data_IF_017715410992
#
_entry.id   IF_017715410992
#
_cell.length_a   1.000
_cell.length_b   1.000
_cell.length_c   1.000
_cell.angle_alpha   90.00
_cell.angle_beta   90.00
_cell.angle_gamma   90.00
#
_symmetry.space_group_name_H-M   'P 1'
#
loop_
_entity.id
_entity.type
_entity.pdbx_description
1 polymer ?
#
# COMPACT_ATOMS: atom_id res chain seq x y z
N UNK A 1 26.63 -0.94 -11.01
CA UNK A 1 26.97 0.21 -11.49
C UNK A 1 26.47 0.78 -12.70
N UNK A 2 25.84 0.17 -13.56
CA UNK A 2 24.77 0.47 -14.80
C UNK A 2 23.32 0.63 -14.18
N UNK A 3 23.18 -0.01 -12.72
CA UNK A 3 21.61 -0.42 -12.41
C UNK A 3 21.59 0.94 -11.54
N UNK A 4 22.50 1.13 -10.70
CA UNK A 4 22.53 2.16 -9.96
C UNK A 4 22.27 3.60 -10.68
N UNK A 5 23.00 3.96 -11.66
CA UNK A 5 23.49 4.79 -12.20
C UNK A 5 21.96 5.36 -13.04
N UNK A 6 21.04 4.19 -13.29
CA UNK A 6 19.86 4.25 -14.64
C UNK A 6 19.02 4.30 -12.58
N UNK A 7 18.32 3.51 -11.71
CA UNK A 7 18.26 4.15 -10.49
C UNK A 7 17.94 5.54 -10.47
N UNK A 8 19.06 6.56 -10.23
CA UNK A 8 19.09 7.77 -9.95
C UNK A 8 18.59 8.83 -10.84
N UNK A 9 18.31 8.13 -12.45
CA UNK A 9 17.72 8.90 -13.16
C UNK A 9 15.87 8.98 -13.05
N UNK A 10 15.44 7.51 -12.33
CA UNK A 10 13.92 7.55 -11.99
C UNK A 10 13.27 9.54 -11.50
N UNK A 11 12.28 8.95 -12.29
CA UNK A 11 11.21 10.35 -11.97
C UNK A 11 10.16 10.16 -11.26
N UNK A 12 9.71 9.98 -10.40
CA UNK A 12 8.13 9.97 -9.83
C UNK A 12 7.36 11.37 -9.18
N UNK A 13 5.89 11.20 -9.20
CA UNK A 13 5.24 11.87 -8.65
C UNK A 13 5.03 11.64 -7.12
N UNK A 14 5.09 12.88 -6.70
CA UNK A 14 4.76 12.72 -5.05
C UNK A 14 3.52 13.08 -4.25
N UNK A 15 3.65 12.82 -2.98
CA UNK A 15 2.28 13.31 -2.22
C UNK A 15 2.91 14.48 -1.37
N UNK A 16 3.96 14.90 -1.68
CA UNK A 16 4.47 16.51 -0.81
C UNK A 16 4.46 17.67 -1.84
N UNK A 17 5.32 16.87 -3.11
CA UNK A 17 5.79 18.35 -3.94
C UNK A 17 5.06 17.76 -4.98
N UNK A 18 4.75 18.96 -5.98
CA UNK A 18 4.03 19.24 -7.38
C UNK A 18 4.75 18.85 -8.57
N UNK A 19 6.01 18.66 -8.66
CA UNK A 19 6.97 18.37 -9.21
C UNK A 19 7.25 16.74 -9.29
N UNK A 20 8.00 16.46 -10.44
CA UNK A 20 8.65 14.85 -9.93
C UNK A 20 10.01 14.83 -9.43
N UNK A 21 9.97 13.67 -8.44
CA UNK A 21 11.49 14.13 -7.62
C UNK A 21 11.58 12.67 -7.87
N UNK A 22 12.91 12.54 -7.41
CA UNK A 22 14.47 11.69 -7.52
C UNK A 22 14.36 10.85 -6.52
N UNK A 23 14.06 9.63 -6.01
CA UNK A 23 14.80 8.70 -4.93
C UNK A 23 15.59 9.43 -4.21
N UNK A 24 16.65 10.17 -4.50
CA UNK A 24 17.55 10.81 -4.09
C UNK A 24 16.95 11.93 -2.99
N UNK A 25 16.22 12.50 -3.73
CA UNK A 25 15.53 13.96 -3.12
C UNK A 25 14.40 13.56 -2.23
N UNK A 26 13.63 12.48 -2.40
CA UNK A 26 12.78 11.67 -1.27
C UNK A 26 13.94 11.02 -0.21
N UNK A 27 14.42 10.72 -0.56
CA UNK A 27 15.76 10.37 1.24
C UNK A 27 16.64 11.44 1.76
N UNK A 28 16.65 12.06 1.46
CA UNK A 28 17.10 13.84 1.87
C UNK A 28 15.98 14.33 2.86
N UNK A 29 14.71 14.06 2.14
CA UNK A 29 13.58 14.57 2.97
C UNK A 29 12.71 13.58 3.86
N UNK A 30 13.73 12.56 4.16
CA UNK A 30 13.03 11.18 5.39
C UNK A 30 13.46 12.08 6.27
N UNK A 31 12.06 11.27 7.30
CA UNK A 31 12.31 11.44 8.37
C UNK A 31 13.35 10.85 9.09
N UNK A 32 14.35 10.91 10.14
CA UNK A 32 15.28 10.11 11.13
C UNK A 32 14.75 9.01 11.24
N UNK A 33 13.48 8.58 11.74
CA UNK A 33 12.70 7.26 11.93
C UNK A 33 12.40 6.38 10.91
N UNK A 34 12.41 7.21 9.44
CA UNK A 34 11.64 6.44 8.54
C UNK A 34 12.24 5.02 7.95
N UNK A 35 12.25 4.08 7.83
CA UNK A 35 12.68 2.84 8.08
C UNK A 35 12.83 2.80 6.42
N UNK A 36 11.62 2.93 5.40
CA UNK A 36 11.36 2.61 4.16
C UNK A 36 11.23 3.66 3.34
N UNK A 37 11.19 3.47 2.15
CA UNK A 37 10.71 4.75 0.85
C UNK A 37 9.34 3.87 0.31
N UNK A 38 8.29 5.02 0.45
CA UNK A 38 6.77 4.20 0.29
C UNK A 38 6.58 4.77 -1.44
N UNK A 39 5.65 3.69 -1.94
CA UNK A 39 5.15 4.84 -2.89
C UNK A 39 3.69 3.55 -3.16
N UNK A 40 2.49 4.01 -3.70
CA UNK A 40 1.52 3.71 -4.25
C UNK A 40 1.04 3.85 -6.03
N UNK A 41 0.92 2.05 -6.18
CA UNK A 41 0.44 2.04 -7.66
C UNK A 41 -0.75 2.15 -7.89
N UNK A 42 -1.27 2.70 -9.12
CA UNK A 42 -2.18 2.29 -9.95
C UNK A 42 -2.70 3.54 -11.06
N UNK A 43 -3.84 3.55 -12.05
CA UNK A 43 -3.99 4.12 -13.22
C UNK A 43 -4.01 5.72 -13.38
N UNK A 44 -4.77 6.10 -11.84
CA UNK A 44 -4.89 7.67 -12.26
C UNK A 44 -4.37 8.01 -10.73
N UNK A 45 -3.69 9.65 -11.32
CA UNK A 45 -2.73 10.55 -9.88
C UNK A 45 -4.32 10.81 -9.28
N UNK A 46 -5.13 11.01 -9.72
CA UNK A 46 -5.80 11.86 -8.68
C UNK A 46 -6.69 11.06 -7.75
N UNK A 47 -7.25 9.50 -8.39
CA UNK A 47 -7.80 8.81 -7.25
C UNK A 47 -6.63 8.11 -6.30
N UNK A 48 -5.30 8.25 -6.54
CA UNK A 48 -3.99 7.56 -5.81
C UNK A 48 -4.10 8.28 -5.09
N UNK A 49 -3.82 10.47 -5.24
CA UNK A 49 -4.04 10.99 -4.31
C UNK A 49 -4.95 10.69 -2.87
N UNK A 50 -6.37 10.31 -3.38
CA UNK A 50 -7.73 10.29 -2.76
C UNK A 50 -7.26 8.80 -1.93
N UNK A 51 -6.67 8.09 -2.26
CA UNK A 51 -6.50 6.97 -1.67
C UNK A 51 -6.48 6.79 -0.22
N UNK A 52 -7.42 5.91 0.65
CA UNK A 52 -7.59 5.53 2.01
C UNK A 52 -6.24 4.58 2.27
N UNK A 53 -5.76 4.79 1.27
CA UNK A 53 -4.13 3.98 1.86
C UNK A 53 -3.37 4.53 1.75
N UNK A 54 -3.15 5.96 1.63
CA UNK A 54 -2.24 7.45 1.78
C UNK A 54 -2.93 8.29 3.55
N UNK A 55 -3.77 8.03 4.27
CA UNK A 55 -4.36 8.20 5.06
C UNK A 55 -3.59 8.15 6.60
N UNK A 56 -2.81 7.26 7.16
CA UNK A 56 -1.46 7.16 8.25
C UNK A 56 -0.52 7.72 7.67
N UNK A 57 -0.30 7.44 6.04
CA UNK A 57 1.51 8.26 5.67
C UNK A 57 0.83 10.01 5.81
N UNK A 58 -0.28 10.60 5.56
CA UNK A 58 -0.18 12.09 5.26
C UNK A 58 -0.35 12.34 6.67
N UNK A 59 -0.90 11.34 7.97
CA UNK A 59 -1.10 11.98 9.54
C UNK A 59 0.32 11.86 9.82
N UNK A 60 0.79 10.80 9.64
CA UNK A 60 2.67 10.67 10.16
C UNK A 60 3.49 11.98 9.28
N UNK A 61 3.12 12.93 8.43
CA UNK A 61 3.90 13.33 7.49
C UNK A 61 4.91 12.65 7.19
N UNK A 62 4.60 11.71 6.24
CA UNK A 62 5.34 10.73 5.39
C UNK A 62 4.98 10.46 3.97
N UNK A 63 5.87 11.33 3.08
CA UNK A 63 5.85 11.66 1.88
C UNK A 63 5.48 9.78 0.74
N UNK A 64 4.80 9.54 0.11
CA UNK A 64 4.62 8.08 -0.63
C UNK A 64 5.11 8.41 -1.92
N UNK A 65 5.33 8.50 -3.13
CA UNK A 65 5.68 8.21 -4.48
C UNK A 65 4.51 7.69 -4.98
N UNK A 66 3.91 8.37 -5.81
CA UNK A 66 3.08 8.56 -6.68
C UNK A 66 3.33 7.96 -8.08
N UNK A 67 2.96 6.48 -8.66
CA UNK A 67 3.19 5.70 -9.45
C UNK A 67 2.47 5.16 -10.35
N UNK A 68 1.46 5.95 -11.17
CA UNK A 68 0.42 5.99 -12.24
C UNK A 68 0.87 5.85 -13.47
N UNK A 69 2.05 5.53 -14.06
CA UNK A 69 2.30 4.67 -15.53
C UNK A 69 2.93 3.20 -15.43
N UNK A 70 1.69 2.21 -16.28
CA UNK A 70 1.80 1.19 -15.99
C UNK A 70 2.98 0.11 -16.17
N UNK A 71 4.29 1.38 -16.78
CA UNK A 71 5.51 0.73 -17.10
C UNK A 71 6.24 0.54 -15.56
N UNK A 72 5.68 1.91 -14.53
CA UNK A 72 6.22 1.94 -12.63
C UNK A 72 6.11 0.20 -11.82
N UNK A 73 5.43 0.15 -12.15
CA UNK A 73 5.11 -1.62 -11.58
C UNK A 73 6.25 -2.36 -11.91
N UNK A 74 6.39 -2.11 -12.94
CA UNK A 74 7.67 -2.91 -13.70
C UNK A 74 9.06 -2.61 -13.40
N UNK A 75 9.07 -1.71 -13.03
CA UNK A 75 10.68 -0.71 -12.99
C UNK A 75 10.94 -0.83 -11.93
N UNK A 76 9.67 -0.21 -10.84
CA UNK A 76 9.94 -1.15 -9.14
C UNK A 76 10.50 -1.90 -8.43
N UNK A 77 10.19 -3.04 -9.16
CA UNK A 77 9.85 -4.27 -8.82
C UNK A 77 11.64 -4.57 -8.81
N UNK A 78 12.14 -4.09 -10.05
CA UNK A 78 13.69 -4.18 -10.23
C UNK A 78 14.39 -3.55 -9.64
N UNK A 79 13.82 -2.89 -8.33
CA UNK A 79 14.85 -1.95 -7.12
C UNK A 79 14.15 -1.85 -6.19
N UNK A 80 14.05 -2.94 -5.56
CA UNK A 80 13.67 -3.81 -3.99
C UNK A 80 14.47 -2.40 -3.06
N UNK A 81 16.08 -1.91 -3.39
CA UNK A 81 16.46 -0.81 -2.49
C UNK A 81 16.68 0.46 -3.20
N UNK A 82 17.08 1.41 -2.64
CA UNK A 82 17.87 2.35 -2.86
C UNK A 82 18.29 3.24 -1.32
N UNK A 83 19.99 3.64 -1.18
CA UNK A 83 20.74 3.89 -0.22
C UNK A 83 19.98 3.37 1.21
N UNK A 84 20.32 2.14 1.23
CA UNK A 84 20.08 1.07 2.14
C UNK A 84 18.63 0.94 2.38
N UNK A 85 17.48 1.80 2.05
CA UNK A 85 16.04 2.12 2.55
C UNK A 85 15.54 1.09 1.60
N UNK A 86 14.92 0.26 2.05
CA UNK A 86 13.60 -0.61 0.72
C UNK A 86 12.30 0.30 0.70
N UNK A 87 12.11 -0.26 -1.01
CA UNK A 87 10.89 0.56 -1.51
C UNK A 87 9.65 -0.44 -0.83
N UNK A 88 8.65 -0.09 -0.46
CA UNK A 88 7.16 -0.60 0.09
C UNK A 88 5.97 0.16 -0.87
N UNK A 89 5.28 -0.69 -1.29
CA UNK A 89 4.30 -0.72 -1.73
C UNK A 89 3.10 -0.85 -0.70
N UNK A 90 2.60 0.61 -0.53
CA UNK A 90 1.32 0.97 -0.23
C UNK A 90 -0.09 0.25 -0.14
N UNK A 91 0.10 -0.60 -1.46
CA UNK A 91 -0.86 -1.44 -1.96
C UNK A 91 -0.65 -2.55 -0.88
N UNK A 92 -0.10 -2.89 -0.22
CA UNK A 92 0.00 -4.02 0.06
C UNK A 92 -0.08 -4.30 1.81
N UNK A 93 -0.64 -5.34 2.31
CA UNK A 93 -0.74 -5.36 3.53
C UNK A 93 -0.06 -5.26 4.79
N UNK A 94 1.61 -5.08 4.67
CA UNK A 94 2.93 -5.26 5.42
C UNK A 94 3.69 -4.22 5.04
N UNK A 95 2.93 -3.39 4.77
CA UNK A 95 3.64 -1.74 4.37
C UNK A 95 3.77 -0.77 5.81
N UNK A 96 2.17 -1.48 6.61
CA UNK A 96 2.07 -0.50 7.76
C UNK A 96 2.81 -1.04 9.09
N UNK A 97 3.93 -2.07 8.59
CA UNK A 97 4.44 -2.83 9.84
C UNK A 97 5.63 -1.96 10.40
N UNK A 98 6.30 -1.05 10.22
CA UNK A 98 7.24 -0.30 10.14
C UNK A 98 6.84 0.30 11.01
N UNK A 99 5.44 0.73 11.21
CA UNK A 99 5.25 1.69 12.07
C UNK A 99 4.51 1.49 13.38
N UNK A 100 4.88 0.00 14.23
CA UNK A 100 4.50 -0.52 15.16
C UNK A 100 4.45 0.01 16.34
N UNK A 101 4.16 1.62 16.48
CA UNK A 101 3.57 1.91 17.99
C UNK A 101 2.53 1.68 18.56
N UNK A 102 1.53 1.10 17.80
CA UNK A 102 0.11 0.48 17.87
C UNK A 102 -0.15 -0.96 17.54
N UNK A 103 1.12 -1.37 17.93
CA UNK A 103 0.69 -3.26 17.70
C UNK A 103 -0.16 -3.96 18.70
N UNK A 104 -0.02 -3.46 20.10
CA UNK A 104 -1.01 -3.73 20.76
C UNK A 104 -2.31 -3.34 21.09
N UNK A 105 -2.78 -1.88 20.68
CA UNK A 105 -3.95 -1.55 20.10
C UNK A 105 -4.66 -2.89 18.95
N UNK A 106 -3.81 -2.88 18.18
CA UNK A 106 -4.71 -3.25 17.01
C UNK A 106 -4.62 -5.00 17.13
N UNK A 107 -3.75 -6.01 17.82
CA UNK A 107 -4.02 -6.51 18.73
C UNK A 107 -5.23 -6.85 19.85
N UNK A 108 -5.42 -5.88 20.50
CA UNK A 108 -6.84 -5.60 20.96
C UNK A 108 -8.16 -5.45 20.25
N UNK A 109 -8.05 -4.71 19.40
CA UNK A 109 -9.23 -4.59 18.35
C UNK A 109 -9.25 -5.42 17.94
N UNK A 110 -8.31 -6.29 17.01
CA UNK A 110 -8.91 -7.83 15.98
C UNK A 110 -9.22 -8.40 17.25
N UNK A 111 -8.92 -8.81 18.93
CA UNK A 111 -9.99 -9.59 19.68
C UNK A 111 -10.95 -9.21 19.55
N UNK A 112 -11.33 -7.55 19.91
CA UNK A 112 -12.54 -7.38 19.98
C UNK A 112 -13.58 -7.93 18.86
N UNK A 113 -13.24 -7.37 17.96
CA UNK A 113 -13.68 -7.38 15.93
C UNK A 113 -13.77 -8.95 15.84
N UNK A 114 -13.50 -9.89 16.32
CA UNK A 114 -13.16 -11.57 15.45
C UNK A 114 -14.33 -11.72 15.47
N UNK A 115 -15.64 -11.88 15.75
CA UNK A 115 -16.82 -12.08 15.27
C UNK A 115 -16.91 -11.58 14.19
N UNK A 116 -17.03 -10.36 14.15
CA UNK A 116 -17.54 -9.44 12.76
C UNK A 116 -16.76 -9.57 11.60
N UNK A 117 -15.55 -9.82 11.96
CA UNK A 117 -14.38 -9.83 10.89
C UNK A 117 -14.58 -11.35 10.38
N UNK A 118 -15.02 -12.49 11.02
CA UNK A 118 -15.58 -13.89 10.98
C UNK A 118 -16.78 -13.70 10.19
N UNK A 119 -17.93 -12.99 10.43
CA UNK A 119 -18.89 -12.81 9.83
C UNK A 119 -18.89 -12.56 8.62
N UNK A 120 -17.79 -11.01 8.42
CA UNK A 120 -17.90 -10.63 7.21
C UNK A 120 -16.83 -11.42 6.01
N UNK A 121 -15.73 -12.02 6.72
CA UNK A 121 -15.06 -13.27 5.74
C UNK A 121 -16.08 -14.35 5.11
N UNK A 122 -17.14 -14.70 5.87
CA UNK A 122 -18.12 -15.92 5.88
C UNK A 122 -19.25 -15.05 4.81
N UNK A 123 -19.48 -13.67 4.89
CA UNK A 123 -20.26 -13.20 3.75
C UNK A 123 -19.81 -13.27 2.18
N UNK A 124 -18.41 -12.50 2.72
CA UNK A 124 -17.80 -12.28 1.20
C UNK A 124 -17.24 -13.26 0.68
N UNK A 125 -16.94 -14.30 1.21
CA UNK A 125 -16.47 -15.75 0.39
C UNK A 125 -15.47 -15.75 0.02
N UNK A 126 -15.62 -15.79 -1.01
CA UNK A 126 -14.67 -16.05 -2.29
C UNK A 126 -14.19 -14.32 -3.01
N UNK A 127 -14.63 -13.70 -2.81
CA UNK A 127 -14.48 -12.36 -2.90
C UNK A 127 -12.88 -11.69 -2.25
N UNK A 128 -12.80 -12.08 -1.05
CA UNK A 128 -11.40 -11.65 -0.77
C UNK A 128 -11.11 -13.03 0.09
N UNK A 129 -9.27 -12.74 -0.35
CA UNK A 129 -8.35 -13.50 1.07
C UNK A 129 -8.98 -13.37 2.39
N UNK A 130 -8.72 -12.41 3.11
CA UNK A 130 -9.06 -12.29 4.43
C UNK A 130 -9.88 -11.23 4.83
N UNK A 131 -10.45 -10.82 6.07
CA UNK A 131 -10.61 -9.39 6.63
C UNK A 131 -10.11 -9.13 7.70
N UNK A 132 -9.34 -7.95 7.57
CA UNK A 132 -8.05 -7.80 8.88
C UNK A 132 -8.55 -6.36 9.25
N UNK A 133 -8.37 -6.35 10.63
CA UNK A 133 -8.25 -4.77 11.09
C UNK A 133 -7.36 -4.12 10.70
N UNK A 134 -7.53 -2.89 10.19
CA UNK A 134 -6.32 -1.54 9.41
C UNK A 134 -5.83 -1.04 10.66
N UNK A 135 -4.69 -0.59 10.60
CA UNK A 135 -3.54 0.06 11.46
C UNK A 135 -3.43 1.82 10.48
N UNK A 136 -3.85 1.72 9.07
CA UNK A 136 -3.49 2.64 8.34
C UNK A 136 -4.26 3.39 8.03
N UNK A 137 -6.13 3.10 8.29
CA UNK A 137 -7.21 3.97 7.98
C UNK A 137 -7.30 4.56 9.36
N UNK A 138 -7.71 6.18 9.18
CA UNK A 138 -8.63 7.56 9.70
C UNK A 138 -9.85 7.35 9.85
N UNK A 139 -10.06 8.69 8.64
CA UNK A 139 -11.47 8.50 7.94
C UNK A 139 -12.18 7.47 7.35
N UNK A 140 -11.75 6.55 6.32
CA UNK A 140 -12.11 5.74 5.68
C UNK A 140 -13.10 4.86 6.32
N UNK A 141 -13.69 3.82 6.27
CA UNK A 141 -14.35 2.22 6.79
C UNK A 141 -13.72 1.42 6.58
N UNK A 142 -13.44 1.10 5.26
CA UNK A 142 -12.44 0.32 4.51
C UNK A 142 -11.89 0.37 3.46
N UNK A 143 -10.47 -0.20 3.44
CA UNK A 143 -9.85 -0.32 2.05
C UNK A 143 -9.29 -1.92 1.12
N UNK A 144 -9.07 -2.00 0.19
CA UNK A 144 -8.64 -3.10 -0.63
C UNK A 144 -7.39 -3.32 -0.58
N UNK A 145 -6.38 -4.25 0.09
CA UNK A 145 -5.03 -4.51 -0.32
C UNK A 145 -4.54 -5.60 -0.88
N UNK A 146 -3.56 -6.05 -1.67
CA UNK A 146 -2.65 -7.44 -1.90
C UNK A 146 -2.70 -7.70 -0.35
N UNK A 147 -1.90 -9.22 -0.25
CA UNK A 147 -1.21 -9.80 0.69
C UNK A 147 0.06 -9.53 0.13
N UNK A 148 1.20 -9.42 0.75
CA UNK A 148 2.42 -9.41 0.78
C UNK A 148 2.78 -9.75 -0.02
N UNK A 149 2.43 -11.13 -0.36
CA UNK A 149 3.61 -12.05 -1.23
C UNK A 149 2.85 -11.89 -2.94
N UNK A 150 1.34 -11.63 -3.14
CA UNK A 150 0.75 -11.76 -4.17
C UNK A 150 0.89 -9.95 -4.46
N UNK A 151 0.61 -10.32 -5.93
CA UNK A 151 0.89 -9.51 -6.94
C UNK A 151 -0.42 -8.18 -6.82
N UNK A 152 0.08 -6.98 -6.89
CA UNK A 152 -0.75 -5.85 -7.14
C UNK A 152 -2.51 -6.27 -7.68
N UNK A 153 -3.07 -5.47 -7.66
CA UNK A 153 -4.55 -5.51 -8.59
C UNK A 153 -3.82 -4.78 -10.16
N UNK A 154 -2.89 -3.56 -9.97
CA UNK A 154 -2.36 -3.12 -10.95
C UNK A 154 -1.71 -4.44 -12.09
N UNK A 155 -0.58 -5.08 -11.50
CA UNK A 155 0.37 -6.35 -11.66
C UNK A 155 -0.43 -7.13 -11.98
N UNK A 156 -1.83 -7.38 -11.58
CA UNK A 156 -2.48 -8.74 -11.97
C UNK A 156 -2.96 -8.03 -13.69
N UNK A 157 -3.46 -6.74 -13.89
CA UNK A 157 -4.28 -6.37 -14.55
C UNK A 157 -2.95 -6.10 -15.97
N UNK A 158 -1.82 -5.99 -15.89
CA UNK A 158 -0.95 -6.14 -16.50
C UNK A 158 -0.84 -7.24 -17.35
N UNK A 159 -0.53 -8.39 -16.52
CA UNK A 159 -0.27 -9.88 -16.33
C UNK A 159 -0.95 -9.96 -17.90
N UNK A 160 -2.32 -10.03 -17.17
CA UNK A 160 -3.69 -10.43 -18.56
C UNK A 160 -3.63 -9.71 -19.90
N UNK A 161 -2.73 -8.53 -19.46
CA UNK A 161 -2.50 -7.58 -20.65
C UNK A 161 -1.67 -8.09 -21.96
N UNK A 162 -0.70 -8.62 -21.25
CA UNK A 162 0.16 -9.40 -22.10
C UNK A 162 -0.40 -11.15 -22.11
N UNK A 163 -1.51 -11.39 -22.06
CA UNK A 163 -1.65 -12.95 -22.71
C UNK A 163 -1.75 -14.19 -21.73
N UNK A 164 -1.41 -13.42 -20.28
CA UNK A 164 -1.51 -14.60 -18.90
C UNK A 164 -2.60 -14.74 -18.53
N UNK A 165 -3.36 -15.62 -19.40
CA UNK A 165 -4.69 -15.83 -18.82
C UNK A 165 -5.06 -16.91 -18.11
N UNK A 166 -4.51 -17.67 -18.18
CA UNK A 166 -4.24 -19.13 -17.09
C UNK A 166 -4.43 -18.35 -15.46
N UNK A 167 -4.26 -17.17 -15.04
CA UNK A 167 -3.52 -17.28 -13.51
C UNK A 167 -4.50 -17.11 -13.16
N UNK A 168 -5.05 -17.61 -11.57
CA UNK A 168 -5.52 -17.71 -10.39
C UNK A 168 -5.84 -16.65 -10.34
N UNK A 169 -7.11 -15.98 -10.21
CA UNK A 169 -7.41 -14.54 -9.51
C UNK A 169 -7.38 -14.30 -8.11
N UNK A 170 -6.20 -13.57 -7.97
CA UNK A 170 -5.85 -13.23 -6.28
C UNK A 170 -6.79 -12.29 -6.05
N UNK A 171 -7.10 -13.25 -4.39
CA UNK A 171 -8.28 -12.34 -3.75
C UNK A 171 -7.25 -11.06 -2.92
N UNK A 172 -8.36 -10.47 -2.98
CA UNK A 172 -7.47 -9.49 -2.41
C UNK A 172 -7.67 -9.31 -0.34
N UNK A 173 -7.16 -8.78 0.33
CA UNK A 173 -7.25 -8.41 1.47
C UNK A 173 -8.64 -7.21 1.89
N UNK A 174 -9.72 -6.91 2.48
CA UNK A 174 -10.15 -5.99 3.12
C UNK A 174 -9.62 -5.84 4.54
N UNK A 175 -9.38 -4.62 4.93
CA UNK A 175 -9.36 -4.02 6.13
C UNK A 175 -9.96 -3.16 6.19
N UNK A 176 -10.56 -3.14 7.31
CA UNK A 176 -11.39 -2.20 8.21
C UNK A 176 -10.97 -1.21 9.66
N UNK A 177 -11.38 -0.17 9.56
CA UNK A 177 -11.33 0.85 10.37
C UNK A 177 -12.32 0.69 11.52
N UNK A 178 -11.72 0.33 12.50
CA UNK A 178 -12.05 -0.50 13.84
C UNK A 178 -12.94 1.06 14.63
N UNK A 179 -12.70 2.18 14.55
CA UNK A 179 -12.96 2.99 15.01
C UNK A 179 -14.18 3.85 14.15
N UNK A 180 -14.14 3.37 12.90
CA UNK A 180 -14.97 4.58 12.09
C UNK A 180 -17.07 4.00 12.36
N UNK A 181 -17.68 4.90 12.33
CA UNK A 181 -18.88 4.96 12.94
C UNK A 181 -19.76 3.33 12.24
N UNK A 182 -19.20 3.42 11.04
CA UNK A 182 -19.92 2.18 10.28
C UNK A 182 -19.98 0.93 10.92
N UNK A 183 -18.70 0.88 11.42
CA UNK A 183 -17.88 -0.46 11.02
C UNK A 183 -18.19 -0.92 12.65
N UNK A 184 -18.54 0.18 13.96
CA UNK A 184 -19.11 0.36 15.00
C UNK A 184 -20.57 0.00 15.40
N UNK A 185 -21.49 -0.17 14.33
CA UNK A 185 -22.59 -0.78 13.72
C UNK A 185 -22.92 -2.10 13.64
N UNK A 186 -21.81 -2.51 13.19
CA UNK A 186 -22.09 -4.41 12.30
C UNK A 186 -22.24 -4.94 13.71
#
# INVERSE_FOLDING_TARGET
EHKEALTDLLRFKSTKEDGLVSLREYVDRMREDQKSIYYITGQNQISLRNSPLLEMYAKKDIEVLILDDEIDEIIITGVPKYDDKELKSVNRSGASDDFDEDADKEKKDEKSLKPVLKKMKKLLGDKVKDVKVSSRLNDSPSCIVADENDPTAQMQEMMRSMGQMDMPEIKPILEINPNHDIVLKL
#
